data_IF_071971910523
#
_entry.id   IF_071971910523
#
_cell.length_a   1.000
_cell.length_b   1.000
_cell.length_c   1.000
_cell.angle_alpha   90.00
_cell.angle_beta   90.00
_cell.angle_gamma   90.00
#
_symmetry.space_group_name_H-M   'P 1'
#
loop_
_entity.id
_entity.type
_entity.pdbx_description
1 polymer ?
#
# COMPACT_ATOMS: atom_id res chain seq x y z
N UNK A 1 -2.33 15.76 4.94
CA UNK A 1 -3.08 15.80 3.91
C UNK A 1 -4.70 15.64 4.73
N UNK A 2 -5.67 16.20 3.62
CA UNK A 2 -6.70 16.29 4.41
C UNK A 2 -7.63 15.42 3.03
N UNK A 3 -7.96 13.88 3.78
CA UNK A 3 -8.72 13.01 2.91
C UNK A 3 -9.99 13.21 2.39
N UNK A 4 -10.31 12.92 1.47
CA UNK A 4 -11.79 13.20 0.77
C UNK A 4 -12.61 11.56 0.51
N UNK A 5 -13.29 11.74 1.00
CA UNK A 5 -14.55 10.56 1.66
C UNK A 5 -15.11 10.17 0.55
N UNK A 6 -15.46 8.45 0.03
CA UNK A 6 -14.77 7.48 1.07
C UNK A 6 -13.71 7.50 0.72
N UNK A 7 -12.36 7.21 1.45
CA UNK A 7 -11.14 7.27 1.56
C UNK A 7 -10.80 5.57 2.73
N UNK A 8 -9.63 5.63 1.78
CA UNK A 8 -8.65 4.65 2.10
C UNK A 8 -7.53 4.78 2.37
N UNK A 9 -6.46 3.83 2.89
CA UNK A 9 -4.91 4.12 3.26
C UNK A 9 -4.31 3.43 3.18
N UNK A 10 -3.38 2.85 2.37
CA UNK A 10 -2.17 1.89 2.59
C UNK A 10 -0.88 2.55 3.20
N UNK A 11 -0.64 1.88 4.43
CA UNK A 11 0.48 2.49 5.36
C UNK A 11 1.46 1.37 5.27
N UNK A 12 2.99 1.49 4.58
CA UNK A 12 3.56 0.54 4.37
C UNK A 12 4.99 1.23 5.22
N UNK A 13 5.39 0.32 5.83
CA UNK A 13 6.38 0.74 6.99
C UNK A 13 7.85 -0.20 6.71
N UNK A 14 9.07 0.24 6.64
CA UNK A 14 10.28 -0.59 6.99
C UNK A 14 11.03 0.20 8.03
N UNK A 15 11.97 -0.70 8.55
CA UNK A 15 13.55 -0.33 9.29
C UNK A 15 14.45 -0.15 8.29
N UNK A 16 15.05 1.04 7.90
CA UNK A 16 16.29 1.02 7.44
C UNK A 16 17.56 0.06 7.88
N UNK A 17 17.45 -0.57 8.73
CA UNK A 17 18.38 -1.58 9.30
C UNK A 17 17.82 -2.77 9.40
N UNK A 18 16.81 -3.01 8.93
CA UNK A 18 16.08 -4.41 8.78
C UNK A 18 16.67 -5.88 7.88
N UNK A 19 16.84 -6.74 8.45
CA UNK A 19 17.49 -7.73 7.42
C UNK A 19 16.39 -8.24 6.14
N UNK A 20 14.99 -8.30 6.77
CA UNK A 20 14.39 -8.82 5.17
C UNK A 20 13.94 -7.91 4.52
N UNK A 21 13.11 -7.90 3.16
CA UNK A 21 13.22 -7.05 2.42
C UNK A 21 11.43 -6.79 2.29
N UNK A 22 11.14 -7.35 3.77
CA UNK A 22 9.29 -7.86 3.99
C UNK A 22 8.80 -6.04 4.53
N UNK A 23 8.09 -5.63 3.92
CA UNK A 23 6.97 -4.82 4.07
C UNK A 23 6.18 -4.99 5.12
N UNK A 24 5.84 -4.37 6.16
CA UNK A 24 5.03 -4.26 7.48
C UNK A 24 3.86 -3.38 6.60
N UNK A 25 2.62 -3.63 6.76
CA UNK A 25 1.80 -2.79 5.77
C UNK A 25 0.01 -2.76 6.52
N UNK A 26 -0.22 -1.93 6.48
CA UNK A 26 -1.80 -1.73 7.05
C UNK A 26 -2.32 -1.26 6.06
N UNK A 27 -3.77 -1.24 6.02
CA UNK A 27 -5.13 -1.01 5.29
C UNK A 27 -5.90 -0.23 6.73
N UNK A 28 -6.13 1.18 6.08
CA UNK A 28 -7.33 1.96 7.25
C UNK A 28 -8.49 2.53 6.11
N UNK A 29 -9.43 2.61 6.37
CA UNK A 29 -10.96 3.40 5.86
C UNK A 29 -10.92 4.60 7.13
N UNK A 30 -11.79 5.19 6.01
CA UNK A 30 -12.75 6.27 7.08
C UNK A 30 -13.98 5.61 8.18
N UNK A 31 -14.38 4.44 7.49
CA UNK A 31 -15.35 3.54 8.51
C UNK A 31 -14.76 2.53 8.75
N UNK A 32 -13.69 2.11 9.19
CA UNK A 32 -13.31 0.96 10.01
C UNK A 32 -13.11 -0.42 9.18
N UNK A 33 -13.71 -0.09 7.69
CA UNK A 33 -13.94 -1.46 7.12
C UNK A 33 -12.74 -2.12 6.44
N UNK A 34 -11.66 -1.33 6.73
CA UNK A 34 -10.60 -2.01 5.90
C UNK A 34 -9.95 -3.44 5.48
N UNK A 35 -10.11 -3.86 7.11
CA UNK A 35 -9.36 -4.87 7.37
C UNK A 35 -10.22 -5.91 8.19
N UNK A 36 -11.01 -6.53 7.46
CA UNK A 36 -13.00 -7.39 7.68
C UNK A 36 -12.31 -8.40 8.44
N UNK A 37 -12.52 -8.43 9.88
CA UNK A 37 -12.03 -9.84 10.86
C UNK A 37 -12.75 -10.73 10.70
N UNK A 38 -14.42 -10.73 9.75
CA UNK A 38 -14.85 -11.89 9.97
C UNK A 38 -16.31 -11.46 8.69
N UNK A 39 -16.85 -13.00 7.96
CA UNK A 39 -17.11 -13.11 6.84
C UNK A 39 -16.57 -13.41 5.77
N UNK A 40 -17.18 -13.57 4.77
CA UNK A 40 -16.95 -13.46 3.26
C UNK A 40 -15.42 -13.18 2.59
N UNK A 41 -15.22 -11.97 3.08
CA UNK A 41 -13.82 -11.14 3.01
C UNK A 41 -12.62 -10.99 3.71
N UNK A 42 -12.84 -12.33 4.81
CA UNK A 42 -11.97 -12.21 6.05
C UNK A 42 -11.08 -12.59 5.76
N UNK A 43 -9.56 -11.97 6.40
CA UNK A 43 -8.35 -11.92 5.79
C UNK A 43 -7.91 -11.65 4.47
N UNK A 44 -8.90 -10.83 3.99
CA UNK A 44 -8.24 -9.84 2.56
C UNK A 44 -8.41 -8.36 2.87
N UNK A 45 -8.07 -7.60 1.76
CA UNK A 45 -7.78 -6.03 1.49
C UNK A 45 -9.43 -5.83 1.01
N UNK A 46 -10.70 -5.30 1.88
CA UNK A 46 -11.73 -4.80 1.27
C UNK A 46 -11.62 -3.34 0.94
N UNK A 47 -12.01 -2.84 -0.52
CA UNK A 47 -12.28 -1.80 -0.95
C UNK A 47 -13.79 -1.54 -1.16
N UNK A 48 -14.25 0.01 -1.01
CA UNK A 48 -15.62 0.28 -1.55
C UNK A 48 -15.30 0.83 -3.34
N UNK A 49 -16.76 0.73 -3.75
CA UNK A 49 -16.82 1.30 -5.21
C UNK A 49 -16.59 2.90 -4.63
N UNK A 50 -15.60 3.71 -5.53
CA UNK A 50 -15.30 5.15 -5.39
C UNK A 50 -14.90 5.51 -4.49
N UNK A 51 -13.73 4.43 -3.66
CA UNK A 51 -13.18 5.14 -2.52
C UNK A 51 -11.95 5.42 -2.98
N UNK A 52 -11.11 6.64 -2.98
CA UNK A 52 -10.03 7.22 -2.90
C UNK A 52 -8.60 6.49 -1.94
N UNK A 53 -8.02 5.68 -2.96
CA UNK A 53 -6.76 5.35 -2.14
C UNK A 53 -5.21 6.20 -1.97
N UNK A 54 -5.15 6.69 -0.75
CA UNK A 54 -4.01 7.02 -0.34
C UNK A 54 -2.83 5.96 -0.05
N UNK A 55 -1.65 6.45 -0.25
CA UNK A 55 -0.41 5.64 0.18
C UNK A 55 0.84 6.64 0.62
N UNK A 56 1.12 6.10 1.97
CA UNK A 56 2.31 6.24 2.37
C UNK A 56 3.73 5.37 3.09
N UNK A 57 4.69 5.91 3.16
CA UNK A 57 5.78 4.88 3.53
C UNK A 57 6.62 5.90 4.53
N UNK A 58 6.48 4.40 5.47
CA UNK A 58 7.02 5.34 6.86
C UNK A 58 8.35 4.53 6.90
N UNK A 59 9.50 5.36 7.48
CA UNK A 59 10.43 4.48 7.72
C UNK A 59 11.29 5.15 8.90
N UNK A 60 11.64 4.10 9.92
CA UNK A 60 12.80 4.50 10.96
C UNK A 60 13.76 3.76 10.70
N UNK A 61 15.07 4.24 11.88
CA UNK A 61 15.91 3.80 11.82
C UNK A 61 17.22 4.31 12.89
N UNK A 62 18.07 3.49 12.83
CA UNK A 62 18.70 4.28 14.28
C UNK A 62 19.82 5.06 14.37
N UNK A 63 19.53 6.03 15.09
CA UNK A 63 20.93 7.57 14.19
C UNK A 63 21.87 6.82 14.98
N UNK A 64 22.44 5.68 15.70
CA UNK A 64 23.65 5.09 15.48
C UNK A 64 24.30 3.78 14.41
N UNK A 65 23.19 3.58 13.64
CA UNK A 65 23.66 3.51 12.14
C UNK A 65 23.81 4.23 10.93
N UNK A 66 23.92 5.48 11.62
CA UNK A 66 24.22 6.92 10.90
C UNK A 66 22.55 7.52 9.85
N UNK A 67 21.64 6.73 10.19
CA UNK A 67 20.76 6.67 9.11
C UNK A 67 20.10 8.36 9.32
N UNK A 68 19.86 9.17 8.09
CA UNK A 68 19.61 10.33 8.05
C UNK A 68 17.95 10.45 7.10
N UNK A 69 18.01 9.91 6.29
CA UNK A 69 17.00 9.84 5.43
C UNK A 69 16.84 8.59 4.69
N UNK A 70 15.55 8.75 3.72
CA UNK A 70 15.36 8.15 2.53
C UNK A 70 14.71 8.44 1.66
N UNK A 71 14.56 8.19 0.52
CA UNK A 71 13.98 8.27 -1.01
C UNK A 71 13.30 7.50 -1.91
N UNK A 72 12.32 7.29 -2.07
CA UNK A 72 11.40 6.51 -2.98
C UNK A 72 12.12 6.78 -4.13
N UNK A 73 12.59 5.74 -4.73
CA UNK A 73 13.25 5.74 -6.29
C UNK A 73 12.54 5.02 -7.20
N UNK A 74 11.34 4.09 -6.72
CA UNK A 74 10.80 3.00 -7.20
C UNK A 74 9.82 2.64 -6.74
N UNK A 75 8.34 2.91 -6.92
CA UNK A 75 7.33 2.23 -6.37
C UNK A 75 6.51 1.80 -7.13
N UNK A 76 5.71 0.49 -7.27
CA UNK A 76 4.92 -0.24 -8.30
C UNK A 76 4.35 -1.36 -7.56
N UNK A 77 2.50 -1.08 -8.12
CA UNK A 77 1.33 -1.68 -7.26
C UNK A 77 1.17 -2.79 -8.43
N UNK A 78 1.05 -3.95 -8.28
CA UNK A 78 0.44 -4.65 -8.82
C UNK A 78 -0.76 -5.63 -8.43
N UNK A 79 -1.44 -6.02 -9.19
CA UNK A 79 -2.77 -6.71 -9.10
C UNK A 79 -2.97 -7.79 -9.85
N UNK A 80 -3.20 -8.62 -9.22
CA UNK A 80 -3.54 -10.28 -10.17
C UNK A 80 -5.12 -10.20 -10.12
N UNK A 81 -5.41 -10.22 -11.42
CA UNK A 81 -7.68 -10.49 -11.23
C UNK A 81 -7.54 -11.90 -11.31
N UNK A 82 -8.25 -12.72 -9.86
CA UNK A 82 -9.24 -13.38 -9.81
C UNK A 82 -10.43 -13.64 -10.75
N UNK A 83 -10.68 -15.56 -10.91
CA UNK A 83 -11.94 -15.84 -11.72
C UNK A 83 -13.16 -14.95 -10.64
N UNK A 84 -14.07 -14.54 -10.85
CA UNK A 84 -15.35 -13.96 -10.44
C UNK A 84 -16.64 -15.08 -11.14
N UNK A 85 -16.18 -15.82 -12.10
CA UNK A 85 -17.13 -16.51 -12.86
C UNK A 85 -17.30 -17.66 -13.44
N UNK A 86 -17.39 -18.89 -12.84
CA UNK A 86 -17.02 -20.39 -13.62
C UNK A 86 -18.45 -20.91 -13.33
N UNK A 87 -18.56 -22.20 -14.82
CA UNK A 87 -19.63 -23.08 -14.31
C UNK A 87 -20.49 -23.38 -15.80
N UNK A 88 -20.55 -24.70 -16.00
CA UNK A 88 -21.38 -25.83 -16.86
C UNK A 88 -22.14 -24.69 -17.91
N UNK A 89 -22.38 -23.86 -17.63
CA UNK A 89 -23.54 -23.00 -18.46
C UNK A 89 -23.46 -21.36 -18.17
N UNK A 90 -22.42 -21.18 -17.58
CA UNK A 90 -22.10 -19.58 -17.77
C UNK A 90 -20.66 -19.67 -18.02
N UNK A 91 -20.25 -18.33 -18.96
CA UNK A 91 -18.69 -17.86 -19.59
C UNK A 91 -17.98 -17.46 -18.10
N UNK A 92 -16.72 -18.44 -18.35
CA UNK A 92 -15.92 -18.10 -17.34
C UNK A 92 -15.37 -16.85 -17.67
N UNK A 93 -15.48 -15.71 -16.34
CA UNK A 93 -14.82 -14.31 -15.91
C UNK A 93 -13.79 -14.13 -14.98
N UNK A 94 -13.06 -13.33 -15.01
CA UNK A 94 -12.30 -12.82 -14.30
C UNK A 94 -12.49 -11.55 -14.11
N UNK A 95 -11.86 -10.97 -13.17
CA UNK A 95 -11.45 -9.57 -12.81
C UNK A 95 -11.12 -8.59 -14.02
N UNK A 96 -11.04 -6.84 -13.97
CA UNK A 96 -10.13 -6.55 -14.93
C UNK A 96 -8.88 -6.24 -14.38
N UNK A 97 -7.81 -5.55 -15.07
CA UNK A 97 -6.28 -6.15 -14.69
C UNK A 97 -6.34 -5.33 -13.45
N UNK A 98 -7.21 -4.56 -12.92
CA UNK A 98 -6.76 -3.67 -11.65
C UNK A 98 -7.95 -3.26 -11.31
N UNK A 99 -8.02 -3.13 -10.47
CA UNK A 99 -9.27 -2.61 -9.30
C UNK A 99 -9.06 -0.56 -9.44
N UNK A 100 -8.29 -0.62 -10.01
CA UNK A 100 -8.15 1.28 -9.76
C UNK A 100 -7.94 1.72 -10.83
N UNK A 101 -8.93 2.67 -11.43
CA UNK A 101 -9.70 3.51 -12.95
C UNK A 101 -8.30 3.89 -13.27
N UNK A 102 -7.53 4.66 -12.70
CA UNK A 102 -5.77 4.87 -13.51
C UNK A 102 -5.05 3.98 -13.59
N UNK A 103 -4.99 2.85 -13.59
CA UNK A 103 -4.00 1.53 -13.89
C UNK A 103 -4.94 0.96 -15.17
N UNK A 104 -4.42 0.43 -16.80
CA UNK A 104 -4.87 -0.12 -17.61
C UNK A 104 -4.75 -1.49 -17.70
N UNK A 105 -3.25 -1.75 -16.89
CA UNK A 105 -2.94 -2.99 -16.89
C UNK A 105 -2.64 -3.47 -15.30
N UNK A 106 -2.12 -4.80 -15.26
CA UNK A 106 -1.99 -5.51 -13.72
C UNK A 106 -0.96 -4.75 -13.17
N UNK A 107 0.00 -3.96 -13.88
CA UNK A 107 0.92 -3.21 -13.00
C UNK A 107 0.80 -1.22 -12.80
N UNK A 108 1.09 -0.80 -11.91
CA UNK A 108 0.62 0.78 -11.82
C UNK A 108 1.97 1.02 -10.92
N UNK A 109 3.11 1.98 -11.74
CA UNK A 109 3.99 2.43 -11.18
C UNK A 109 3.48 4.11 -10.67
N UNK A 110 3.53 4.29 -9.22
CA UNK A 110 3.67 5.34 -8.61
C UNK A 110 4.24 6.37 -9.21
N UNK A 111 3.52 7.75 -8.92
CA UNK A 111 4.33 8.76 -9.78
C UNK A 111 5.23 9.04 -8.41
N UNK A 112 6.53 9.59 -8.92
CA UNK A 112 7.74 10.00 -7.81
C UNK A 112 7.01 11.20 -6.94
N UNK A 113 5.95 11.84 -6.79
CA UNK A 113 5.85 12.73 -6.08
C UNK A 113 5.10 12.57 -4.98
N UNK A 114 5.79 12.59 -4.07
CA UNK A 114 6.03 12.31 -2.29
C UNK A 114 6.31 13.56 -2.06
N UNK A 115 5.37 13.80 -0.64
CA UNK A 115 5.85 15.25 0.52
C UNK A 115 6.69 14.03 1.92
N UNK A 116 8.13 14.92 2.11
CA UNK A 116 8.60 13.96 3.07
C UNK A 116 8.40 15.38 4.45
N UNK A 117 8.27 14.26 5.28
CA UNK A 117 7.66 14.86 6.81
C UNK A 117 9.09 13.90 7.63
N UNK A 118 9.57 14.64 8.62
CA UNK A 118 10.06 14.15 9.95
C UNK A 118 9.43 13.76 10.90
N UNK A 119 9.07 12.92 11.59
CA UNK A 119 7.75 13.21 12.48
C UNK A 119 8.56 13.20 13.71
N UNK A 120 7.99 13.36 14.55
CA UNK A 120 8.11 13.77 16.67
C UNK A 120 9.04 12.10 16.69
N UNK A 121 9.75 12.67 17.24
CA UNK A 121 11.04 11.68 18.33
C UNK A 121 9.88 10.93 18.90
N UNK A 122 9.93 9.67 19.18
CA UNK A 122 9.63 8.30 19.94
C UNK A 122 10.03 8.52 21.42
N UNK A 123 9.09 8.77 22.46
CA UNK A 123 9.92 8.67 23.69
C UNK A 123 10.13 7.33 24.09
N UNK A 124 9.45 6.54 23.26
CA UNK A 124 9.44 5.18 24.09
C UNK A 124 10.42 4.29 23.45
N UNK A 125 11.00 5.21 21.62
CA UNK A 125 12.04 4.63 20.78
C UNK A 125 12.90 5.82 20.83
N UNK A 126 13.84 6.30 21.59
CA UNK A 126 14.43 7.56 21.21
C UNK A 126 15.17 7.45 20.56
N UNK A 127 15.97 6.97 20.30
CA UNK A 127 17.26 6.28 19.43
C UNK A 127 17.07 6.36 18.09
N UNK A 128 15.47 6.21 17.63
CA UNK A 128 15.38 5.97 16.38
C UNK A 128 15.16 7.65 15.77
N UNK A 129 15.05 7.42 14.58
CA UNK A 129 14.74 8.69 13.61
C UNK A 129 13.43 8.31 12.86
N UNK A 130 12.87 8.59 12.55
CA UNK A 130 11.50 8.65 11.75
C UNK A 130 10.95 9.03 11.25
N UNK A 131 10.48 9.00 9.81
CA UNK A 131 10.28 10.09 8.29
C UNK A 131 9.14 8.96 7.49
N UNK A 132 8.03 9.81 7.42
CA UNK A 132 7.02 9.71 6.83
C UNK A 132 6.85 10.17 5.17
N UNK A 133 7.10 9.60 4.12
CA UNK A 133 6.89 10.11 2.85
C UNK A 133 5.48 9.87 1.92
N UNK A 134 4.50 10.63 2.55
CA UNK A 134 3.24 11.09 1.75
C UNK A 134 2.85 11.10 0.46
N UNK A 135 2.53 10.11 -0.34
CA UNK A 135 2.21 10.35 -2.00
C UNK A 135 1.22 11.56 -2.30
N UNK A 136 1.12 12.33 -2.99
CA UNK A 136 0.61 13.56 -3.33
C UNK A 136 -1.06 13.20 -4.45
N UNK A 137 -0.95 12.12 -4.55
CA UNK A 137 -2.40 11.54 -5.50
C UNK A 137 -2.80 9.92 -4.44
N UNK A 138 -3.83 10.18 -5.60
CA UNK A 138 -5.28 9.14 -4.95
C UNK A 138 -4.54 8.45 -6.16
N UNK A 139 -5.40 6.69 -5.78
CA UNK A 139 -5.90 5.98 -6.65
C UNK A 139 -7.50 5.56 -6.75
N UNK A 140 -7.92 5.74 -7.42
CA UNK A 140 -9.46 6.08 -7.31
C UNK A 140 -10.10 4.46 -7.85
N UNK A 141 -10.88 3.59 -6.91
CA UNK A 141 -11.22 1.94 -6.58
C UNK A 141 -12.65 2.48 -7.80
N UNK A 142 -12.11 1.48 -8.86
CA UNK A 142 -13.52 1.46 -9.95
C UNK A 142 -15.36 0.80 -9.31
N UNK A 143 -15.82 1.05 -10.10
CA UNK A 143 -17.06 0.92 -10.33
C UNK A 143 -17.77 -0.55 -10.47
N UNK A 144 -16.71 -1.81 -10.52
CA UNK A 144 -16.42 -3.06 -11.18
C UNK A 144 -15.86 -3.79 -10.24
N UNK A 145 -16.87 -4.85 -9.62
CA UNK A 145 -17.04 -5.61 -8.47
C UNK A 145 -16.10 -6.86 -9.41
N UNK A 146 -14.69 -7.22 -8.09
CA UNK A 146 -13.67 -8.40 -8.49
C UNK A 146 -13.18 -8.44 -7.39
N UNK A 147 -11.98 -9.73 -7.85
CA UNK A 147 -11.28 -9.94 -6.59
C UNK A 147 -9.63 -9.98 -7.06
N UNK A 148 -8.69 -9.35 -6.21
CA UNK A 148 -7.18 -9.40 -6.87
C UNK A 148 -6.65 -9.99 -5.77
N UNK A 149 -5.25 -10.41 -6.33
CA UNK A 149 -4.22 -10.52 -5.36
C UNK A 149 -3.84 -9.29 -5.47
N UNK A 150 -3.24 -8.32 -4.29
CA UNK A 150 -2.01 -7.03 -4.54
C UNK A 150 -1.24 -7.37 -4.09
N UNK A 151 -0.07 -6.63 -4.68
CA UNK A 151 1.23 -6.46 -4.10
C UNK A 151 2.03 -5.61 -4.68
N UNK A 152 3.06 -4.98 -3.71
CA UNK A 152 3.99 -3.68 -3.92
C UNK A 152 5.19 -4.06 -3.75
N UNK A 153 6.05 -3.68 -4.83
CA UNK A 153 7.41 -3.40 -5.00
C UNK A 153 8.11 -2.02 -4.39
N UNK A 154 8.54 -1.63 -3.40
CA UNK A 154 9.12 -0.41 -2.98
C UNK A 154 10.91 -0.29 -3.06
N UNK A 155 11.06 0.63 -4.18
CA UNK A 155 12.46 0.54 -3.93
C UNK A 155 13.20 1.86 -3.62
N UNK A 156 13.64 1.74 -2.18
CA UNK A 156 14.32 3.47 -1.81
C UNK A 156 15.93 3.41 -1.68
N UNK A 157 16.38 4.51 -1.33
CA UNK A 157 17.70 5.02 -1.31
C UNK A 157 17.92 5.87 -0.18
N UNK A 158 18.19 4.56 0.84
CA UNK A 158 19.12 4.74 1.95
C UNK A 158 20.06 5.91 2.64
N UNK A 159 19.84 6.91 3.23
CA UNK A 159 20.77 7.95 3.52
C UNK A 159 21.44 7.54 4.73
N UNK A 160 22.97 7.63 5.02
CA UNK A 160 23.91 6.99 6.20
C UNK A 160 24.69 8.15 6.47
N UNK A 161 25.01 9.13 7.17
CA UNK A 161 26.03 10.29 7.39
C UNK A 161 26.02 11.22 5.86
N UNK A 162 27.59 11.41 6.14
CA UNK A 162 27.75 12.52 4.80
C UNK A 162 28.88 11.52 4.20
N UNK A 163 29.46 10.75 4.58
CA UNK A 163 30.64 10.31 3.91
C UNK A 163 30.18 8.70 3.58
N UNK A 164 29.48 8.46 3.68
CA UNK A 164 28.67 7.08 3.17
C UNK A 164 28.11 7.00 2.10
N UNK A 165 28.48 5.59 0.94
CA UNK A 165 27.44 5.89 -0.42
C UNK A 165 26.20 5.50 -0.01
N UNK A 166 25.12 6.00 -1.10
CA UNK A 166 23.73 6.00 -0.88
C UNK A 166 23.38 4.58 -1.12
N UNK A 167 22.38 3.78 -0.30
CA UNK A 167 22.54 2.16 -0.50
C UNK A 167 21.24 2.38 -0.76
N UNK A 168 20.80 1.62 -2.37
CA UNK A 168 19.43 1.20 -2.89
C UNK A 168 19.25 -0.34 -2.25
N UNK A 169 17.85 -0.04 -1.65
CA UNK A 169 17.36 -1.37 -0.83
C UNK A 169 15.87 -1.54 -1.51
N UNK A 170 15.44 -2.87 -2.26
CA UNK A 170 13.91 -3.11 -2.65
C UNK A 170 13.21 -3.90 -1.12
N UNK A 171 12.12 -3.24 -1.22
CA UNK A 171 10.98 -3.95 -0.54
C UNK A 171 10.14 -4.08 -0.39
N UNK A 172 9.22 -5.22 -0.38
CA UNK A 172 7.86 -6.00 -0.82
C UNK A 172 6.83 -6.51 -0.09
N UNK A 173 5.60 -6.33 -0.29
CA UNK A 173 4.50 -7.39 0.56
C UNK A 173 3.71 -7.63 -0.54
N UNK A 174 3.17 -8.66 -0.28
CA UNK A 174 1.97 -9.36 -1.16
C UNK A 174 0.74 -9.97 -0.35
N UNK A 175 -0.47 -9.26 -0.22
CA UNK A 175 -1.81 -9.46 0.23
C UNK A 175 -2.91 -10.06 -0.31
N UNK A 176 -3.50 -10.95 -0.40
CA UNK A 176 -4.55 -11.12 -0.99
C UNK A 176 -5.79 -9.72 -0.74
N UNK A 177 -6.66 -9.57 -1.54
CA UNK A 177 -7.48 -8.35 -1.79
C UNK A 177 -8.94 -9.17 -2.29
N UNK A 178 -9.37 -7.75 -2.35
CA UNK A 178 -11.00 -7.58 -2.59
C UNK A 178 -11.77 -6.74 -2.91
N UNK A 179 -12.95 -6.71 -3.59
CA UNK A 179 -13.88 -5.47 -3.91
C UNK A 179 -15.30 -5.88 -4.19
N UNK A 180 -16.13 -5.36 -3.13
CA UNK A 180 -17.49 -5.75 -3.03
C UNK A 180 -18.16 -5.00 -2.27
N UNK A 181 -19.56 -4.77 -2.57
CA UNK A 181 -20.60 -4.10 -2.27
C UNK A 181 -21.69 -4.33 -1.21
N UNK A 182 -22.47 -3.66 -0.71
CA UNK A 182 -23.49 -4.22 0.57
C UNK A 182 -24.24 -5.38 -0.01
N UNK A 183 -23.68 -6.31 1.18
CA UNK A 183 -24.53 -7.70 1.45
C UNK A 183 -25.90 -7.29 1.38
N UNK A 184 -26.89 -6.85 0.66
CA UNK A 184 -28.32 -6.81 0.81
C UNK A 184 -28.76 -8.81 0.93
N UNK A 185 -28.72 -8.94 1.94
CA UNK A 185 -29.33 -10.10 2.57
C UNK A 185 -30.83 -9.99 2.23
N UNK A 186 -31.05 -11.37 1.34
CA UNK A 186 -32.65 -11.65 1.12
C UNK A 186 -33.18 -11.60 2.67
#
# INVERSE_FOLDING_TARGET
MTYEKPWMKLSVHFDADQTTNQLDYAFTSCDGSADPRHGEYMGGVHFHQGQHVYFEANCCGSQKSGFTSFQIVDCCLISLPQLTQIGPDVPTRYSPPSPFLQAIGATYPLQLDFESHLLPQDPELPDLRRIRQEWKHTLDVGHTKGRWELSLVLTVRILRGEQALPELRVFSFDPEASVGGSSDTN
#
